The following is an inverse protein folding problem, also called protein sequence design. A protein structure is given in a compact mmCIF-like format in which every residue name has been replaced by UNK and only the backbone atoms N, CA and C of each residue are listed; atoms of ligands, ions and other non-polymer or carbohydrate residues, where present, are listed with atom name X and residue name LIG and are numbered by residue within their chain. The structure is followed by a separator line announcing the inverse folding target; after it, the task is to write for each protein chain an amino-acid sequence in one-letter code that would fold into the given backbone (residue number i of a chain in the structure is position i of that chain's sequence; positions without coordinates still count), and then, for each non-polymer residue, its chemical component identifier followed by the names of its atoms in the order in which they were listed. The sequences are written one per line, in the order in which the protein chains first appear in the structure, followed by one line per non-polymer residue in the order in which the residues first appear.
data_IF_846573508174
#
_entry.id   IF_846573508174
#
_cell.length_a   1.000
_cell.length_b   1.000
_cell.length_c   1.000
_cell.angle_alpha   90.00
_cell.angle_beta   90.00
_cell.angle_gamma   90.00
#
_symmetry.space_group_name_H-M   'P 1'
#
loop_
_entity.id
_entity.type
_entity.pdbx_description
1 polymer ?
#
# COMPACT_ATOMS: atom_id res chain seq x y z
N UNK A 1 -11.71 9.36 12.39
CA UNK A 1 -12.27 9.90 13.54
C UNK A 1 -12.11 11.13 14.02
N UNK A 2 -12.59 12.07 13.94
CA UNK A 2 -11.93 13.55 14.48
C UNK A 2 -11.26 13.64 16.23
N UNK A 3 -10.49 14.44 16.38
CA UNK A 3 -10.11 15.07 17.61
C UNK A 3 -9.84 16.28 17.87
N UNK A 4 -10.52 17.11 18.56
CA UNK A 4 -9.78 18.47 18.89
C UNK A 4 -8.51 18.32 20.05
N UNK A 5 -7.40 18.40 19.32
CA UNK A 5 -5.77 19.12 20.43
C UNK A 5 -6.69 21.37 20.71
N UNK A 6 -7.22 21.44 21.85
CA UNK A 6 -6.62 22.84 22.37
C UNK A 6 -5.52 23.04 22.67
N UNK A 7 -4.83 23.60 21.77
CA UNK A 7 -3.69 24.37 22.38
C UNK A 7 -4.13 25.28 23.55
N UNK A 8 -3.21 24.95 25.25
CA UNK A 8 -2.99 25.77 25.84
C UNK A 8 -2.16 27.29 25.53
N UNK A 9 -2.36 28.47 25.16
CA UNK A 9 -1.95 29.75 25.05
C UNK A 9 -2.11 29.73 26.63
N UNK A 10 -0.99 30.33 27.25
CA UNK A 10 -1.20 31.05 28.83
C UNK A 10 -0.43 32.64 27.99
N UNK A 11 -2.07 33.47 28.29
CA UNK A 11 -1.24 34.62 28.82
C UNK A 11 -2.07 35.21 30.34
N UNK A 12 -1.13 36.09 30.85
CA UNK A 12 -1.00 36.55 31.84
C UNK A 12 -1.95 38.27 31.83
N UNK A 13 -3.26 38.04 32.73
CA UNK A 13 -4.22 39.37 32.85
C UNK A 13 -4.60 38.87 33.66
N UNK A 14 -4.92 40.40 34.46
CA UNK A 14 -5.18 40.56 36.25
C UNK A 14 -7.24 41.06 35.84
N UNK A 15 -7.87 40.86 36.41
CA UNK A 15 -8.97 41.18 37.22
C UNK A 15 -9.99 40.23 37.25
N UNK A 16 -10.10 39.82 38.79
CA UNK A 16 -11.88 39.82 39.45
C UNK A 16 -12.92 39.44 38.81
N UNK A 17 -13.52 38.19 39.49
CA UNK A 17 -14.88 37.54 39.78
C UNK A 17 -14.79 36.23 39.86
N UNK A 18 -15.92 35.92 41.13
CA UNK A 18 -16.92 34.68 41.05
C UNK A 18 -16.12 33.39 41.12
N UNK A 19 -16.44 32.52 42.27
CA UNK A 19 -15.97 31.25 42.19
C UNK A 19 -16.66 30.18 41.35
N UNK A 20 -16.05 29.44 40.59
CA UNK A 20 -16.14 28.81 39.58
C UNK A 20 -17.12 27.39 39.65
N UNK A 21 -17.90 27.57 38.67
CA UNK A 21 -19.47 26.48 39.07
C UNK A 21 -18.38 25.17 38.36
N UNK A 22 -18.95 24.32 38.67
CA UNK A 22 -18.63 22.82 38.41
C UNK A 22 -18.52 22.26 37.00
N UNK A 23 -17.05 21.47 36.10
CA UNK A 23 -18.27 21.62 35.14
C UNK A 23 -18.85 20.57 34.95
N UNK A 24 -19.73 20.66 33.62
CA UNK A 24 -20.98 19.90 33.92
C UNK A 24 -20.09 18.53 32.61
N UNK A 25 -20.46 17.40 33.03
CA UNK A 25 -20.32 16.20 32.81
C UNK A 25 -20.39 16.17 31.20
N UNK A 26 -19.31 16.06 30.28
CA UNK A 26 -19.86 15.73 29.14
C UNK A 26 -20.31 14.73 28.73
N UNK A 27 -21.00 14.47 28.06
CA UNK A 27 -21.61 12.96 27.66
C UNK A 27 -20.57 12.54 26.71
N UNK A 28 -20.90 11.02 26.71
CA UNK A 28 -19.97 10.17 25.55
C UNK A 28 -19.98 11.01 24.07
N UNK A 29 -18.74 11.76 24.13
CA UNK A 29 -18.32 11.98 22.69
C UNK A 29 -19.04 11.39 21.23
N UNK A 30 -20.25 11.43 20.99
CA UNK A 30 -20.43 10.34 19.72
C UNK A 30 -19.04 10.40 18.86
N UNK A 31 -18.60 9.33 18.12
CA UNK A 31 -17.34 9.53 17.40
C UNK A 31 -18.34 9.63 16.06
N UNK A 32 -18.11 10.77 15.07
CA UNK A 32 -17.98 10.79 13.99
C UNK A 32 -17.71 10.39 13.09
N UNK A 33 -18.08 9.70 11.87
CA UNK A 33 -16.98 9.20 10.62
C UNK A 33 -16.89 10.40 9.94
N UNK A 34 -15.24 11.02 9.91
CA UNK A 34 -15.44 12.08 8.48
C UNK A 34 -15.65 11.75 7.32
N UNK A 35 -16.42 12.42 6.76
CA UNK A 35 -16.97 12.23 5.43
C UNK A 35 -16.58 12.92 4.59
N UNK A 36 -15.61 12.23 3.66
CA UNK A 36 -14.69 12.74 2.42
C UNK A 36 -15.66 14.24 1.43
N UNK A 37 -15.33 15.01 1.77
CA UNK A 37 -16.18 16.64 1.03
C UNK A 37 -17.40 16.98 1.45
N UNK A 38 -18.21 15.94 2.80
CA UNK A 38 -18.67 17.03 3.20
C UNK A 38 -18.43 17.24 4.56
N UNK A 39 -17.04 16.86 5.08
CA UNK A 39 -17.21 17.40 6.92
C UNK A 39 -15.43 18.36 6.24
N UNK A 40 -15.18 19.51 5.90
CA UNK A 40 -13.93 20.55 6.19
C UNK A 40 -13.41 19.99 7.32
N UNK A 41 -12.18 19.87 6.91
CA UNK A 41 -11.03 19.61 8.34
C UNK A 41 -10.52 20.59 8.81
N UNK A 42 -10.74 21.28 9.75
CA UNK A 42 -9.75 22.51 10.31
C UNK A 42 -8.71 22.39 10.55
N UNK A 43 -8.23 24.09 11.03
CA UNK A 43 -6.61 24.48 10.55
C UNK A 43 -6.04 23.45 11.88
N UNK A 44 -5.30 22.50 11.89
CA UNK A 44 -4.66 21.47 12.82
C UNK A 44 -5.36 20.31 13.30
N UNK A 45 -6.67 19.90 12.54
CA UNK A 45 -7.61 19.08 12.96
C UNK A 45 -6.43 17.92 12.30
N UNK A 46 -6.05 16.73 12.68
CA UNK A 46 -5.79 15.31 12.26
C UNK A 46 -6.98 14.10 12.08
N UNK A 47 -6.89 13.51 11.08
CA UNK A 47 -8.32 12.27 11.25
C UNK A 47 -7.08 11.34 11.55
N UNK A 48 -7.82 10.81 12.48
CA UNK A 48 -7.38 9.38 13.40
C UNK A 48 -8.49 8.48 12.59
N UNK A 49 -7.37 7.53 11.91
CA UNK A 49 -8.16 6.24 11.65
C UNK A 49 -9.17 5.33 12.66
N UNK A 50 -9.86 4.77 12.00
CA UNK A 50 -10.82 3.51 13.18
C UNK A 50 -9.84 2.39 12.68
N UNK A 51 -8.96 1.97 13.90
CA UNK A 51 -8.80 0.48 14.39
C UNK A 51 -9.53 -0.63 13.87
N UNK A 52 -10.90 -0.76 13.81
CA UNK A 52 -11.71 -1.81 13.41
C UNK A 52 -12.10 -1.68 11.80
N UNK A 53 -11.85 -1.01 11.37
CA UNK A 53 -11.42 -1.22 10.15
C UNK A 53 -10.79 -1.96 9.34
N UNK A 54 -9.77 -2.12 10.20
CA UNK A 54 -8.29 -3.15 9.75
C UNK A 54 -7.86 -4.12 10.27
N UNK A 55 -8.46 -5.46 9.99
CA UNK A 55 -7.62 -6.84 10.20
C UNK A 55 -5.53 -6.26 11.03
N UNK A 56 -5.50 -5.79 9.74
CA UNK A 56 -4.04 -5.34 9.58
C UNK A 56 -3.33 -3.80 9.51
N UNK A 57 -2.79 -3.09 10.15
CA UNK A 57 -2.06 -2.07 9.86
C UNK A 57 -1.00 -1.49 10.31
N UNK A 58 0.22 -1.85 9.87
CA UNK A 58 1.43 -1.32 9.76
C UNK A 58 2.30 -0.47 8.75
N UNK A 59 3.05 0.69 9.57
CA UNK A 59 2.97 1.75 8.98
C UNK A 59 4.87 1.79 9.54
N UNK A 60 5.95 2.00 8.12
CA UNK A 60 7.13 2.15 7.78
C UNK A 60 8.07 3.05 7.34
N UNK A 61 8.91 3.21 7.34
CA UNK A 61 9.59 4.99 6.09
C UNK A 61 11.26 4.24 6.33
N UNK A 62 11.42 4.40 4.85
CA UNK A 62 13.13 4.56 5.07
C UNK A 62 13.36 6.20 4.88
N UNK A 63 14.84 5.89 4.75
CA UNK A 63 15.62 7.17 4.88
C UNK A 63 15.07 8.03 3.77
N UNK A 64 14.15 7.65 2.56
CA UNK A 64 14.25 8.53 1.37
C UNK A 64 12.79 7.71 0.65
N UNK A 65 12.20 8.72 0.24
CA UNK A 65 10.93 8.21 -0.13
C UNK A 65 10.87 7.63 -0.98
N UNK A 66 10.06 6.39 -1.39
CA UNK A 66 9.96 5.96 -2.33
C UNK A 66 8.86 6.20 -3.66
N UNK A 67 8.98 6.13 -4.94
CA UNK A 67 8.27 6.67 -5.67
C UNK A 67 7.96 5.19 -6.53
N UNK A 68 8.51 4.10 -5.90
CA UNK A 68 8.30 2.66 -6.47
C UNK A 68 8.61 1.95 -5.36
N UNK A 69 8.14 0.39 -5.37
CA UNK A 69 8.21 -0.69 -4.86
C UNK A 69 7.40 -1.97 -5.76
N UNK A 70 7.82 -2.96 -5.59
CA UNK A 70 6.70 -4.51 -5.38
C UNK A 70 7.12 -5.40 -4.94
N UNK A 71 6.40 -6.26 -4.89
CA UNK A 71 6.33 -7.52 -3.90
C UNK A 71 6.44 -8.21 -4.10
N UNK A 72 7.37 -9.21 -3.43
CA UNK A 72 8.35 -10.33 -4.05
C UNK A 72 7.87 -11.50 -3.36
N UNK A 73 7.62 -12.46 -4.30
CA UNK A 73 7.11 -13.54 -4.09
C UNK A 73 7.95 -14.60 -3.65
N UNK A 74 7.49 -14.99 -2.65
CA UNK A 74 8.08 -16.23 -1.80
C UNK A 74 7.55 -17.19 -1.30
N UNK A 75 8.53 -18.20 -0.68
CA UNK A 75 8.69 -19.74 -0.96
C UNK A 75 7.76 -20.11 0.89
N UNK A 76 7.14 -19.51 1.28
CA UNK A 76 6.11 -19.63 2.85
C UNK A 76 5.09 -20.26 2.45
N UNK A 77 4.67 -20.52 1.21
CA UNK A 77 3.35 -20.91 0.86
C UNK A 77 2.23 -20.11 0.78
N UNK A 78 1.01 -20.87 0.33
CA UNK A 78 -0.50 -19.61 0.04
C UNK A 78 -1.23 -20.86 -0.03
N UNK A 79 -2.59 -20.39 -0.20
CA UNK A 79 -2.85 -18.68 0.09
C UNK A 79 -2.79 -18.36 1.91
N UNK A 80 -1.88 -17.79 2.16
CA UNK A 80 -1.90 -17.18 3.46
C UNK A 80 -2.70 -16.58 4.13
N UNK A 81 -3.93 -17.27 4.90
CA UNK A 81 -4.91 -16.43 5.28
C UNK A 81 -4.65 -16.51 7.16
N UNK A 82 -4.30 -16.93 7.97
CA UNK A 82 -3.66 -16.91 9.22
C UNK A 82 -2.80 -15.86 9.63
N UNK A 83 -3.02 -14.89 10.78
CA UNK A 83 -1.83 -14.09 11.33
C UNK A 83 -0.79 -15.21 12.56
N UNK A 84 0.43 -15.00 12.37
CA UNK A 84 1.14 -13.63 12.00
C UNK A 84 1.35 -13.74 10.12
N UNK A 85 1.61 -12.55 9.62
CA UNK A 85 2.09 -12.60 8.33
C UNK A 85 3.39 -12.36 8.12
N UNK A 86 4.01 -12.53 7.08
CA UNK A 86 5.71 -11.94 6.67
C UNK A 86 5.72 -11.64 5.27
N UNK A 87 6.24 -11.10 4.42
CA UNK A 87 5.96 -10.30 2.86
C UNK A 87 7.62 -9.94 3.10
N UNK A 88 7.69 -10.05 1.75
CA UNK A 88 8.98 -9.42 1.10
C UNK A 88 8.90 -8.39 -0.11
N UNK A 89 9.80 -7.50 0.26
CA UNK A 89 9.13 -6.78 -1.15
C UNK A 89 10.56 -5.82 -1.29
N UNK A 90 10.66 -4.91 -2.31
CA UNK A 90 11.91 -4.20 -2.97
C UNK A 90 11.13 -2.52 -3.14
N UNK A 91 11.64 -2.11 -2.53
CA UNK A 91 11.48 -0.29 -3.15
C UNK A 91 12.81 0.41 -2.72
N UNK A 92 12.52 1.32 -4.67
CA UNK A 92 13.74 2.48 -4.89
C UNK A 92 13.17 3.58 -4.27
N UNK A 93 14.08 4.23 -3.65
CA UNK A 93 14.74 5.41 -3.34
C UNK A 93 14.63 7.12 -4.05
N UNK A 94 13.93 7.70 -3.67
CA UNK A 94 14.45 9.55 -4.39
C UNK A 94 15.08 10.09 -3.77
N UNK A 95 16.05 10.22 -3.60
CA UNK A 95 16.99 11.17 -2.64
C UNK A 95 17.75 12.22 -3.74
N UNK A 96 17.63 13.26 -2.91
CA UNK A 96 18.28 14.72 -3.99
C UNK A 96 19.33 14.51 -4.34
N UNK A 97 20.70 13.89 -3.63
CA UNK A 97 22.33 13.22 -4.14
C UNK A 97 21.68 12.43 -4.71
N UNK A 98 22.30 12.41 -5.86
CA UNK A 98 22.62 11.11 -6.85
C UNK A 98 22.85 9.79 -6.45
N UNK A 99 23.88 10.09 -5.92
CA UNK A 99 25.00 8.93 -4.93
C UNK A 99 23.92 8.30 -3.36
N UNK A 100 23.09 9.41 -2.97
CA UNK A 100 22.41 8.79 -1.32
C UNK A 100 21.21 7.52 -2.13
N UNK A 101 21.24 7.32 -3.11
CA UNK A 101 19.93 6.65 -3.85
C UNK A 101 20.36 5.19 -3.58
N UNK A 102 19.29 4.25 -3.46
CA UNK A 102 19.41 2.65 -2.97
C UNK A 102 18.13 2.47 -3.60
N UNK A 103 17.82 1.38 -3.82
CA UNK A 103 16.78 -0.08 -3.56
C UNK A 103 17.04 -0.75 -2.47
N UNK A 104 15.79 -0.91 -1.41
CA UNK A 104 15.94 -1.31 -0.84
C UNK A 104 15.70 -2.68 -0.81
N UNK A 105 15.87 -4.01 -0.32
CA UNK A 105 15.10 -5.39 -0.26
C UNK A 105 14.95 -5.61 1.21
N UNK A 106 13.26 -5.60 1.15
CA UNK A 106 12.55 -5.66 2.43
C UNK A 106 11.72 -6.89 3.21
N UNK A 107 12.21 -7.43 4.12
CA UNK A 107 11.35 -8.74 5.06
C UNK A 107 10.74 -7.90 6.02
N UNK A 108 9.43 -7.73 6.12
CA UNK A 108 8.76 -7.34 7.46
C UNK A 108 8.09 -8.90 7.53
N UNK A 109 8.07 -9.36 8.92
CA UNK A 109 7.64 -10.22 9.61
C UNK A 109 6.79 -10.09 10.75
N UNK A 110 6.38 -11.12 11.69
CA UNK A 110 5.29 -10.46 12.48
C UNK A 110 4.38 -9.58 12.83
N UNK A 111 3.97 -9.63 11.14
CA UNK A 111 2.61 -8.86 10.87
C UNK A 111 1.79 -9.41 12.18
N UNK A 112 1.03 -8.87 13.15
CA UNK A 112 0.21 -9.31 13.66
C UNK A 112 -1.17 -8.04 13.19
N UNK A 113 -2.45 -8.98 13.81
CA UNK A 113 -3.82 -7.92 14.17
C UNK A 113 -3.02 -7.39 15.13
N UNK A 114 -3.61 -6.12 15.23
CA UNK A 114 -3.58 -4.71 16.11
C UNK A 114 -4.28 -5.25 17.73
N UNK A 115 -3.80 -4.43 18.16
CA UNK A 115 -4.44 -4.16 19.46
C UNK A 115 -5.67 -4.82 19.30
N UNK A 116 -6.78 -5.19 18.56
CA UNK A 116 -7.77 -5.36 18.45
C UNK A 116 -8.66 -6.70 17.57
N UNK A 117 -7.73 -7.10 17.46
CA UNK A 117 -7.47 -8.54 16.64
C UNK A 117 -8.14 -9.98 17.40
N UNK A 118 -8.16 -9.86 18.78
CA UNK A 118 -8.07 -11.03 19.62
C UNK A 118 -9.71 -10.75 20.27
N UNK A 119 -10.77 -9.75 20.09
CA UNK A 119 -11.99 -9.59 20.84
C UNK A 119 -12.95 -9.86 19.63
N UNK A 120 -12.32 -10.46 18.07
CA UNK A 120 -13.79 -10.72 17.19
C UNK A 120 -13.91 -12.07 17.35
N UNK A 121 -13.00 -12.82 17.74
CA UNK A 121 -13.32 -13.80 17.50
C UNK A 121 -14.19 -14.92 18.60
N UNK A 122 -14.63 -14.19 19.52
CA UNK A 122 -15.14 -14.99 20.51
C UNK A 122 -16.87 -14.46 20.31
N UNK A 123 -17.90 -15.13 20.28
CA UNK A 123 -19.25 -14.88 19.62
C UNK A 123 -20.07 -15.54 20.67
N UNK A 124 -20.82 -14.75 21.49
CA UNK A 124 -21.67 -14.93 22.53
C UNK A 124 -21.62 -15.99 23.65
N UNK A 125 -21.57 -15.35 24.79
CA UNK A 125 -21.60 -16.32 25.82
C UNK A 125 -20.47 -16.38 26.96
N UNK A 126 -19.98 -15.99 27.82
CA UNK A 126 -19.92 -16.23 28.50
C UNK A 126 -18.74 -15.41 29.72
N UNK A 127 -19.14 -14.69 30.81
CA UNK A 127 -18.61 -14.44 32.12
C UNK A 127 -17.17 -14.45 32.39
N UNK A 128 -16.49 -13.02 32.68
CA UNK A 128 -15.33 -12.87 33.62
C UNK A 128 -14.47 -14.09 33.63
N UNK A 129 -13.03 -13.72 32.33
CA UNK A 129 -12.30 -13.92 32.80
C UNK A 129 -10.61 -12.91 31.99
N UNK A 130 -10.89 -11.99 33.22
CA UNK A 130 -9.31 -11.49 33.41
C UNK A 130 -8.44 -12.27 33.44
N UNK A 131 -8.07 -12.65 32.88
CA UNK A 131 -6.97 -13.51 32.04
C UNK A 131 -6.09 -12.39 31.45
N UNK A 132 -4.96 -11.75 32.21
CA UNK A 132 -4.10 -11.28 31.53
C UNK A 132 -3.13 -12.10 30.93
N UNK A 133 -3.46 -12.94 29.71
CA UNK A 133 -3.14 -13.57 28.61
C UNK A 133 -2.68 -12.54 27.28
N UNK A 134 -1.26 -11.68 28.04
CA UNK A 134 -0.37 -11.32 26.98
C UNK A 134 0.24 -12.29 26.63
N UNK A 135 -0.11 -13.15 25.85
CA UNK A 135 0.54 -14.16 25.39
C UNK A 135 1.40 -13.55 24.32
N UNK A 136 2.57 -13.80 25.13
CA UNK A 136 4.05 -13.28 24.37
C UNK A 136 3.67 -12.91 22.63
N UNK A 137 3.34 -11.81 22.71
CA UNK A 137 2.91 -11.21 21.09
C UNK A 137 4.43 -10.97 20.61
N UNK A 138 5.45 -11.64 19.49
CA UNK A 138 6.25 -11.08 19.10
C UNK A 138 6.49 -10.03 18.23
N UNK A 139 6.76 -8.82 18.48
CA UNK A 139 6.84 -7.60 18.39
C UNK A 139 7.25 -7.88 16.63
N UNK A 140 6.65 -6.72 15.52
CA UNK A 140 6.96 -6.61 14.32
C UNK A 140 8.43 -6.34 13.79
N UNK A 141 8.47 -7.15 12.97
CA UNK A 141 10.13 -7.54 12.41
C UNK A 141 10.48 -6.61 11.18
N UNK A 142 11.52 -5.95 11.50
CA UNK A 142 11.88 -5.30 9.96
C UNK A 142 13.48 -5.39 9.72
N UNK A 143 13.50 -6.12 8.64
CA UNK A 143 14.75 -6.43 7.88
C UNK A 143 15.33 -5.84 6.87
N UNK A 144 15.75 -5.09 6.08
CA UNK A 144 16.40 -4.65 5.15
C UNK A 144 18.03 -5.08 4.89
N UNK A 145 17.95 -5.03 3.54
CA UNK A 145 19.23 -5.24 2.78
C UNK A 145 19.04 -3.47 1.51
N UNK A 146 20.53 -2.99 1.03
CA UNK A 146 20.36 -1.80 0.63
C UNK A 146 21.45 -2.42 -0.48
N UNK A 147 21.21 -1.95 -2.17
CA UNK A 147 22.26 -1.75 -2.69
C UNK A 147 21.79 -0.32 -3.39
N UNK A 148 22.95 -0.12 -3.51
CA UNK A 148 23.33 1.37 -3.74
C UNK A 148 23.16 1.67 -5.52
N UNK A 149 22.04 2.76 -5.71
CA UNK A 149 21.76 2.95 -7.15
C UNK A 149 21.99 4.71 -7.52
N UNK A 150 22.72 4.49 -8.50
CA UNK A 150 23.30 6.21 -8.86
C UNK A 150 22.11 6.51 -9.25
N UNK A 151 21.63 8.04 -9.01
CA UNK A 151 20.58 8.30 -9.23
C UNK A 151 19.29 8.24 -8.87
N UNK A 152 17.78 9.03 -8.65
CA UNK A 152 16.71 8.25 -8.08
C UNK A 152 16.45 6.75 -8.93
N UNK A 153 15.46 5.99 -8.62
CA UNK A 153 14.39 5.03 -8.36
C UNK A 153 13.20 5.21 -9.01
N UNK A 154 12.84 5.42 -10.46
CA UNK A 154 11.55 5.48 -11.05
C UNK A 154 10.55 4.61 -10.74
N UNK A 155 10.84 3.80 -10.63
CA UNK A 155 10.40 2.21 -11.15
C UNK A 155 10.97 1.12 -10.79
N UNK A 156 10.68 0.11 -10.12
CA UNK A 156 11.41 -1.36 -9.64
C UNK A 156 10.53 -1.67 -9.68
N UNK A 157 11.24 -3.50 -10.06
CA UNK A 157 9.95 -4.44 -10.54
C UNK A 157 10.88 -5.59 -10.44
N UNK A 158 10.18 -6.21 -9.46
CA UNK A 158 10.81 -7.94 -9.42
C UNK A 158 10.28 -8.86 -10.29
N UNK A 159 11.22 -10.04 -11.14
CA UNK A 159 11.01 -10.93 -11.78
C UNK A 159 10.00 -12.13 -11.30
N UNK A 160 9.17 -12.10 -11.76
CA UNK A 160 7.68 -12.97 -11.18
C UNK A 160 8.94 -14.64 -11.08
N UNK A 161 9.32 -14.88 -11.67
CA UNK A 161 9.90 -16.18 -11.92
C UNK A 161 11.32 -16.28 -11.16
N UNK A 162 11.79 -15.69 -10.86
CA UNK A 162 13.28 -15.17 -10.04
C UNK A 162 13.56 -13.89 -9.00
N UNK A 163 12.50 -14.03 -8.12
CA UNK A 163 12.39 -12.77 -7.25
C UNK A 163 13.83 -12.32 -6.88
N UNK A 164 14.82 -12.55 -6.60
CA UNK A 164 16.25 -11.84 -6.49
C UNK A 164 16.85 -10.80 -7.75
N UNK A 165 16.09 -11.47 -9.41
CA UNK A 165 16.31 -10.81 -10.12
C UNK A 165 15.82 -9.18 -10.17
N UNK A 166 16.08 -8.17 -10.06
CA UNK A 166 15.69 -6.94 -9.41
C UNK A 166 15.75 -5.94 -11.17
N UNK A 167 14.38 -5.28 -11.46
CA UNK A 167 14.75 -4.06 -12.69
C UNK A 167 14.27 -2.96 -11.87
N UNK A 168 15.47 -2.15 -11.98
CA UNK A 168 15.08 -0.74 -11.91
C UNK A 168 15.18 0.22 -13.05
N UNK A 169 14.48 1.32 -13.63
CA UNK A 169 14.23 2.20 -13.84
C UNK A 169 14.77 3.85 -13.56
N UNK A 170 16.00 3.94 -13.50
CA UNK A 170 16.38 5.27 -12.97
C UNK A 170 16.41 6.77 -13.70
N UNK A 171 16.06 7.54 -12.85
CA UNK A 171 16.06 9.24 -13.62
C UNK A 171 17.13 9.49 -14.39
N UNK A 172 18.25 9.00 -14.83
CA UNK A 172 19.64 8.61 -15.61
C UNK A 172 18.90 8.31 -16.60
N UNK A 173 18.07 8.01 -17.10
CA UNK A 173 17.79 7.31 -18.91
C UNK A 173 18.29 6.40 -18.43
N UNK A 174 18.46 5.00 -17.80
CA UNK A 174 18.62 3.70 -17.91
C UNK A 174 17.71 2.79 -17.15
N UNK A 175 17.62 1.96 -17.95
CA UNK A 175 17.12 0.45 -17.24
C UNK A 175 18.10 -0.78 -16.80
N UNK A 176 18.11 -0.78 -15.54
CA UNK A 176 19.13 -1.81 -15.06
C UNK A 176 18.95 -2.84 -14.24
N UNK A 177 19.22 -4.23 -14.76
CA UNK A 177 18.83 -4.96 -14.00
C UNK A 177 20.03 -5.82 -13.02
N UNK A 178 19.60 -6.01 -12.05
CA UNK A 178 20.70 -6.68 -10.38
C UNK A 178 20.52 -7.55 -9.91
N UNK A 179 21.20 -8.97 -9.87
CA UNK A 179 20.95 -9.88 -9.28
C UNK A 179 21.38 -9.52 -8.21
N UNK A 180 19.91 -9.49 -7.30
CA UNK A 180 20.06 -9.40 -5.56
C UNK A 180 20.13 -10.71 -4.80
N UNK A 181 19.75 -11.81 -5.50
CA UNK A 181 20.02 -13.31 -5.19
C UNK A 181 20.17 -13.43 -3.20
N UNK A 182 21.90 -13.06 -3.32
CA UNK A 182 22.31 -13.09 -2.31
C UNK A 182 21.30 -12.38 -1.17
N UNK A 183 21.07 -11.06 -1.23
CA UNK A 183 20.26 -10.17 -0.49
C UNK A 183 18.93 -10.62 -0.13
N UNK A 184 18.19 -11.51 -0.91
CA UNK A 184 16.96 -11.99 -0.95
C UNK A 184 17.37 -13.25 0.40
N UNK A 185 18.64 -13.97 0.06
CA UNK A 185 18.69 -15.06 0.76
C UNK A 185 19.06 -14.98 1.99
N UNK A 186 19.58 -13.77 2.20
CA UNK A 186 20.42 -13.53 3.82
C UNK A 186 19.09 -12.78 4.47
N UNK A 187 17.91 -12.31 3.86
CA UNK A 187 16.68 -11.72 4.57
C UNK A 187 15.36 -12.41 4.70
N UNK A 188 15.80 -13.99 3.99
CA UNK A 188 14.97 -15.45 4.06
C UNK A 188 15.70 -16.22 5.52
N UNK A 189 16.75 -16.66 5.68
CA UNK A 189 17.50 -17.32 6.47
C UNK A 189 18.09 -16.34 7.93
N UNK A 190 17.73 -14.57 8.05
CA UNK A 190 18.18 -14.43 9.01
C UNK A 190 19.19 -14.11 9.63
N UNK A 191 20.35 -14.72 8.56
CA UNK A 191 21.68 -14.79 9.12
C UNK A 191 22.07 -13.51 8.99
N UNK A 192 22.44 -12.50 10.11
CA UNK A 192 22.88 -11.49 10.33
C UNK A 192 24.79 -11.00 9.09
N UNK A 193 24.28 -10.10 8.71
CA UNK A 193 26.19 -9.39 8.52
C UNK A 193 25.89 -7.61 7.92
N UNK A 194 25.51 -7.37 7.32
CA UNK A 194 25.20 -6.03 7.06
C UNK A 194 25.11 -4.99 8.52
N UNK A 195 25.77 -4.30 8.99
CA UNK A 195 25.02 -3.29 10.05
C UNK A 195 23.76 -3.11 9.65
N UNK A 196 22.42 -2.67 10.37
CA UNK A 196 21.53 -1.66 10.01
C UNK A 196 22.14 -0.51 9.74
N UNK A 197 21.01 0.16 8.22
CA UNK A 197 21.78 1.36 7.40
C UNK A 197 23.00 1.06 6.47
N UNK A 198 23.69 0.19 6.49
CA UNK A 198 24.91 -0.26 5.45
C UNK A 198 24.53 -0.80 3.88
N UNK A 199 25.02 0.67 3.09
CA UNK A 199 24.38 0.08 1.52
C UNK A 199 25.34 -0.95 0.96
N UNK A 200 25.04 -1.64 0.66
CA UNK A 200 25.84 -2.35 0.12
C UNK A 200 26.11 -1.76 -1.50
N UNK A 201 27.52 -1.85 -1.97
CA UNK A 201 27.92 -1.74 -3.64
C UNK A 201 27.66 -2.72 -4.46
N UNK A 202 26.84 -3.02 -5.75
CA UNK A 202 26.71 -4.04 -6.50
C UNK A 202 26.92 -2.93 -7.98
N UNK A 203 27.12 -3.84 -8.92
CA UNK A 203 27.02 -3.11 -10.53
C UNK A 203 26.20 -4.29 -10.60
N UNK A 204 25.44 -3.16 -12.11
CA UNK A 204 23.64 -4.42 -12.39
C UNK A 204 24.14 -5.22 -13.48
N UNK A 205 23.83 -6.29 -13.22
CA UNK A 205 24.10 -7.50 -14.17
C UNK A 205 23.95 -6.78 -15.58
N UNK A 206 22.87 -6.08 -16.08
CA UNK A 206 22.25 -5.47 -17.44
C UNK A 206 22.28 -4.15 -17.55
N UNK A 207 22.56 -2.54 -18.07
CA UNK A 207 22.40 -1.94 -18.24
C UNK A 207 21.66 -1.64 -19.78
N UNK A 208 20.50 -0.93 -19.65
CA UNK A 208 20.00 -1.11 -21.06
C UNK A 208 19.98 1.02 -20.71
N UNK A 209 20.45 1.71 -21.86
CA UNK A 209 20.50 3.05 -22.31
C UNK A 209 18.78 3.54 -23.08
N UNK A 210 18.27 4.05 -22.63
CA UNK A 210 17.39 5.09 -23.37
C UNK A 210 17.86 6.14 -23.42
N UNK A 211 16.98 7.15 -24.33
CA UNK A 211 17.13 8.78 -25.10
C UNK A 211 16.61 8.92 -23.97
N UNK A 212 15.63 8.89 -23.37
CA UNK A 212 15.09 9.76 -22.01
C UNK A 212 14.68 8.82 -20.66
N UNK A 213 14.73 9.51 -19.78
CA UNK A 213 14.50 8.71 -18.66
C UNK A 213 12.55 8.28 -18.87
N UNK A 214 12.04 7.94 -17.90
CA UNK A 214 10.57 7.23 -18.05
C UNK A 214 10.80 6.36 -16.93
N UNK A 215 8.87 5.72 -16.57
CA UNK A 215 8.48 4.98 -15.44
C UNK A 215 7.85 4.14 -15.70
N UNK A 216 7.78 3.22 -17.00
CA UNK A 216 7.38 2.18 -17.38
C UNK A 216 7.82 1.22 -17.40
N UNK A 217 7.96 0.15 -16.42
CA UNK A 217 8.74 -1.52 -16.45
C UNK A 217 8.11 -2.04 -15.91
N UNK A 218 7.75 -3.40 -16.86
CA UNK A 218 7.23 -4.76 -16.16
C UNK A 218 7.93 -5.81 -16.94
N UNK A 219 8.04 -6.81 -15.88
CA UNK A 219 8.50 -8.11 -16.54
C UNK A 219 7.36 -8.96 -17.33
N UNK A 220 7.86 -9.64 -18.11
CA UNK A 220 6.88 -10.83 -18.64
C UNK A 220 6.31 -12.11 -17.45
N UNK A 221 5.32 -11.98 -17.35
CA UNK A 221 5.12 -13.30 -16.20
C UNK A 221 5.25 -14.96 -17.02
N UNK A 222 4.98 -14.79 -18.24
CA UNK A 222 4.92 -15.62 -18.86
C UNK A 222 6.52 -16.42 -19.21
N UNK A 223 6.70 -14.95 -20.07
CA UNK A 223 8.24 -15.63 -20.07
C UNK A 223 9.49 -14.98 -19.32
N UNK A 224 10.15 -16.05 -18.97
CA UNK A 224 11.53 -15.77 -18.01
C UNK A 224 12.48 -14.86 -18.76
N UNK A 225 12.93 -13.69 -17.86
CA UNK A 225 13.73 -12.66 -18.49
C UNK A 225 13.56 -11.59 -18.88
N UNK A 226 12.29 -12.01 -20.24
CA UNK A 226 11.57 -10.75 -21.17
C UNK A 226 11.28 -9.42 -19.68
N UNK A 227 11.74 -8.20 -20.59
CA UNK A 227 11.23 -7.40 -19.92
C UNK A 227 10.67 -6.34 -20.93
N UNK A 228 9.77 -5.48 -20.37
CA UNK A 228 9.08 -4.07 -21.18
C UNK A 228 9.55 -3.14 -20.52
N UNK A 229 9.84 -1.91 -21.07
CA UNK A 229 10.25 -0.42 -20.73
C UNK A 229 9.77 0.59 -21.57
N UNK A 230 9.26 1.48 -21.10
CA UNK A 230 8.63 2.75 -21.81
C UNK A 230 9.24 3.67 -21.69
N UNK A 231 9.67 4.73 -21.81
CA UNK A 231 10.35 6.25 -21.81
C UNK A 231 9.55 7.52 -22.15
N UNK A 232 10.20 8.76 -21.61
CA UNK A 232 9.52 9.68 -22.20
C UNK A 232 9.99 10.68 -23.18
N UNK A 233 10.66 9.68 -24.04
CA UNK A 233 9.99 9.68 -25.39
C UNK A 233 9.15 9.53 -26.33
N UNK A 234 8.43 8.40 -25.62
CA UNK A 234 7.05 7.57 -26.14
C UNK A 234 7.69 6.55 -27.17
N UNK A 235 8.78 5.74 -27.02
CA UNK A 235 9.30 4.64 -27.32
C UNK A 235 8.99 3.61 -26.07
N UNK A 236 8.91 2.21 -26.64
CA UNK A 236 8.54 1.02 -25.72
C UNK A 236 9.33 0.37 -26.09
N UNK A 237 10.40 -0.40 -25.25
CA UNK A 237 11.21 -1.58 -25.76
C UNK A 237 11.40 -2.74 -24.99
N UNK A 238 11.35 -3.71 -26.13
CA UNK A 238 11.87 -5.31 -25.15
C UNK A 238 13.02 -5.68 -25.48
N UNK A 239 13.14 -6.34 -24.18
CA UNK A 239 14.82 -6.51 -24.03
C UNK A 239 14.11 -8.05 -23.45
N UNK A 240 15.10 -9.44 -24.37
CA UNK A 240 14.73 -10.93 -24.20
C UNK A 240 16.04 -11.18 -24.15
N UNK A 241 16.61 -12.29 -23.12
CA UNK A 241 17.87 -13.33 -23.32
C UNK A 241 17.70 -13.50 -24.02
N UNK A 242 19.42 -13.37 -24.59
CA UNK A 242 20.02 -14.09 -25.93
C UNK A 242 19.68 -15.69 -26.12
N UNK A 243 19.21 -16.44 -25.24
CA UNK A 243 18.56 -17.63 -25.38
C UNK A 243 17.37 -18.39 -25.28
N UNK A 244 16.16 -16.90 -25.56
CA UNK A 244 14.87 -16.95 -25.37
C UNK A 244 14.21 -16.75 -26.66
N UNK A 245 14.44 -16.74 -27.88
CA UNK A 245 14.12 -16.94 -28.58
C UNK A 245 13.99 -18.49 -29.72
N UNK A 246 13.12 -18.97 -29.28
CA UNK A 246 12.32 -20.33 -29.92
C UNK A 246 11.40 -20.68 -30.03
N UNK A 247 10.32 -19.73 -29.91
CA UNK A 247 8.68 -19.92 -30.01
C UNK A 247 7.61 -18.64 -29.91
N UNK A 248 7.39 -18.52 -31.16
CA UNK A 248 6.56 -17.09 -31.89
C UNK A 248 5.18 -17.93 -31.46
N UNK A 249 4.38 -16.90 -30.25
CA UNK A 249 3.18 -17.15 -30.14
C UNK A 249 3.06 -15.87 -29.66
N UNK A 250 1.95 -14.87 -30.60
CA UNK A 250 1.74 -13.61 -30.42
C UNK A 250 0.44 -13.80 -30.42
N UNK A 251 -0.03 -13.81 -28.98
CA UNK A 251 -2.06 -13.36 -29.31
C UNK A 251 -1.93 -11.96 -29.57
N UNK A 252 -2.73 -11.70 -30.65
CA UNK A 252 -3.55 -10.57 -30.86
C UNK A 252 -4.69 -10.79 -30.28
N UNK A 253 -5.06 -9.83 -29.09
CA UNK A 253 -6.22 -9.57 -28.56
C UNK A 253 -6.65 -8.61 -29.71
N UNK A 254 -7.68 -9.09 -29.97
CA UNK A 254 -9.20 -8.25 -30.87
C UNK A 254 -9.15 -7.05 -29.96
N UNK A 255 -8.76 -5.79 -30.00
CA UNK A 255 -9.17 -4.54 -28.69
C UNK A 255 -10.18 -3.62 -30.19
N UNK A 256 -11.05 -4.38 -31.08
CA UNK A 256 -11.40 -3.66 -32.04
C UNK A 256 -12.87 -4.01 -31.67
N UNK A 257 -13.52 -4.14 -30.55
CA UNK A 257 -14.56 -4.37 -29.57
C UNK A 257 -15.15 -3.21 -28.47
N UNK A 258 -14.12 -2.38 -28.28
CA UNK A 258 -14.21 -0.82 -26.91
C UNK A 258 -14.23 -0.03 -28.63
N UNK A 259 -15.80 0.44 -28.54
CA UNK A 259 -16.37 1.13 -29.52
C UNK A 259 -15.91 2.67 -28.35
N UNK A 260 -15.13 3.78 -29.23
CA UNK A 260 -14.48 5.06 -29.08
C UNK A 260 -15.63 5.78 -28.03
N UNK A 261 -14.66 5.97 -26.86
CA UNK A 261 -15.65 6.66 -25.58
C UNK A 261 -16.72 5.46 -24.92
N UNK A 262 -16.65 4.52 -25.38
CA UNK A 262 -17.48 3.24 -24.16
C UNK A 262 -16.87 2.83 -23.28
N UNK A 263 -16.90 3.08 -21.72
CA UNK A 263 -16.80 2.25 -20.66
C UNK A 263 -17.27 1.45 -20.32
N UNK A 264 -17.14 0.71 -19.77
CA UNK A 264 -17.89 -0.52 -19.00
C UNK A 264 -18.28 0.15 -17.89
N UNK A 265 -17.53 0.46 -16.64
CA UNK A 265 -18.39 1.68 -15.76
C UNK A 265 -17.11 2.95 -16.17
N UNK A 266 -17.74 3.90 -14.79
CA UNK A 266 -17.26 5.26 -14.75
C UNK A 266 -17.32 5.52 -13.81
N UNK A 267 -16.35 5.63 -12.68
CA UNK A 267 -16.48 5.96 -11.13
C UNK A 267 -15.97 6.99 -11.11
N UNK A 268 -16.89 8.58 -10.61
CA UNK A 268 -16.23 9.86 -10.04
C UNK A 268 -16.37 10.13 -8.71
N UNK A 269 -14.91 9.33 -7.99
CA UNK A 269 -14.90 9.38 -6.89
C UNK A 269 -13.61 10.21 -6.21
N UNK A 270 -12.59 9.53 -6.87
CA UNK A 270 -11.27 10.73 -6.46
C UNK A 270 -11.55 12.08 -6.79
N UNK A 271 -11.01 12.65 -6.40
CA UNK A 271 -10.85 14.56 -6.49
C UNK A 271 -9.78 14.69 -6.85
N UNK A 272 -8.95 14.16 -7.21
CA UNK A 272 -7.02 14.43 -8.06
C UNK A 272 -6.77 13.23 -8.62
N UNK A 273 -6.01 13.77 -8.99
CA UNK A 273 -5.36 12.42 -10.26
C UNK A 273 -4.69 10.79 -9.55
N UNK A 274 -5.84 9.97 -10.15
CA UNK A 274 -5.29 8.32 -10.26
C UNK A 274 -3.85 8.16 -10.04
N UNK A 275 -2.91 7.98 -9.38
CA UNK A 275 -1.54 7.55 -9.00
C UNK A 275 -1.20 6.13 -9.80
N UNK A 276 -2.08 5.08 -9.02
CA UNK A 276 -2.32 3.96 -9.51
C UNK A 276 -3.40 3.48 -9.05
N UNK A 277 -3.02 1.98 -10.03
CA UNK A 277 -4.47 1.09 -10.63
C UNK A 277 -4.04 -0.21 -10.43
N UNK A 278 -4.61 -1.09 -9.68
CA UNK A 278 -4.02 -2.58 -9.92
C UNK A 278 -5.45 -3.56 -9.77
N UNK A 279 -5.83 -4.82 -10.44
CA UNK A 279 -6.53 -5.64 -10.01
C UNK A 279 -6.24 -6.10 -8.94
N UNK A 280 -7.36 -7.04 -8.49
CA UNK A 280 -7.10 -8.12 -7.11
C UNK A 280 -6.42 -9.41 -8.19
N UNK A 281 -5.30 -9.87 -7.50
CA UNK A 281 -4.61 -11.09 -7.74
C UNK A 281 -5.56 -12.58 -7.39
N UNK A 282 -6.05 -12.16 -6.87
CA UNK A 282 -6.87 -13.04 -5.88
C UNK A 282 -8.94 -13.10 -6.61
N UNK A 283 -9.19 -11.75 -6.78
CA UNK A 283 -10.47 -11.78 -6.60
C UNK A 283 -10.85 -11.28 -8.00
N UNK A 284 -11.15 -11.18 -9.49
CA UNK A 284 -11.47 -10.93 -10.79
C UNK A 284 -12.38 -9.85 -11.39
N UNK A 285 -13.04 -9.71 -10.01
CA UNK A 285 -14.44 -8.11 -9.88
C UNK A 285 -13.42 -7.27 -9.11
N UNK A 286 -12.45 -7.23 -8.30
CA UNK A 286 -11.75 -6.63 -7.58
C UNK A 286 -10.95 -5.48 -7.95
N UNK A 287 -10.70 -4.38 -7.82
CA UNK A 287 -9.64 -3.74 -8.13
C UNK A 287 -9.08 -2.15 -6.79
N UNK A 288 -8.01 -1.46 -6.97
CA UNK A 288 -7.69 -1.00 -6.05
C UNK A 288 -7.05 0.28 -6.85
N UNK A 289 -7.29 1.49 -6.04
CA UNK A 289 -6.64 2.73 -6.60
C UNK A 289 -5.81 3.63 -6.09
N UNK A 290 -4.95 4.24 -5.81
CA UNK A 290 -4.62 5.25 -5.10
C UNK A 290 -4.56 6.91 -5.88
N UNK A 291 -4.64 8.20 -5.07
CA UNK A 291 -4.98 9.05 -5.76
C UNK A 291 -4.14 9.94 -4.96
N UNK A 292 -3.50 10.87 -5.70
CA UNK A 292 -2.88 12.28 -5.01
C UNK A 292 -3.96 13.52 -3.93
N UNK A 293 -5.06 12.70 -3.95
CA UNK A 293 -5.97 13.55 -2.52
C UNK A 293 -5.51 12.62 -1.94
N UNK A 294 -4.45 11.62 -1.52
CA UNK A 294 -4.22 10.81 -0.48
C UNK A 294 -5.04 9.73 0.27
N UNK A 295 -5.98 9.19 -0.66
CA UNK A 295 -6.94 7.99 -0.33
C UNK A 295 -6.15 6.98 -1.49
N UNK A 296 -6.53 6.05 -1.09
CA UNK A 296 -6.62 4.35 -1.61
C UNK A 296 -7.83 3.93 -1.81
N UNK A 297 -8.66 3.46 -2.62
CA UNK A 297 -9.80 2.81 -2.14
C UNK A 297 -9.90 1.63 -3.04
N UNK A 298 -10.68 0.78 -2.27
CA UNK A 298 -10.62 -0.99 -2.93
C UNK A 298 -12.53 -0.83 -3.66
N UNK A 299 -12.93 -1.10 -4.67
CA UNK A 299 -13.44 -1.38 -5.28
C UNK A 299 -13.93 -2.85 -5.54
N UNK A 300 -15.31 -3.42 -5.79
CA UNK A 300 -16.12 -4.64 -6.29
C UNK A 300 -16.48 -4.42 -7.40
N UNK A 301 -16.38 -4.57 -8.77
CA UNK A 301 -17.59 -4.48 -9.38
C UNK A 301 -18.13 -5.12 -9.88
N UNK A 302 -18.79 -6.35 -9.06
CA UNK A 302 -19.84 -7.56 -9.27
C UNK A 302 -21.01 -6.91 -7.85
N UNK A 303 -20.87 -5.80 -7.04
CA UNK A 303 -21.49 -5.14 -6.60
C UNK A 303 -22.74 -4.53 -6.58
N UNK A 304 -24.02 -4.19 -6.87
CA UNK A 304 -24.91 -4.25 -6.88
C UNK A 304 -25.94 -3.56 -5.99
N UNK A 305 -26.43 -2.11 -6.05
CA UNK A 305 -27.71 -1.78 -4.82
C UNK A 305 -28.91 -2.75 -4.91
N UNK A 306 -28.72 -3.25 -3.50
CA UNK A 306 -29.83 -4.16 -2.91
C UNK A 306 -30.84 -3.17 -2.25
N UNK A 307 -31.92 -2.49 -2.73
CA UNK A 307 -32.38 -1.86 -2.00
C UNK A 307 -33.39 -2.45 -0.69
N UNK A 308 -33.48 -4.02 -0.82
CA UNK A 308 -34.19 -3.91 0.56
C UNK A 308 -33.18 -4.38 1.76
N UNK A 309 -31.81 -4.48 1.10
CA UNK A 309 -30.66 -4.97 1.81
C UNK A 309 -30.63 -3.81 2.94
N UNK A 310 -30.25 -2.32 1.89
CA UNK A 310 -30.31 -1.27 2.18
C UNK A 310 -31.14 -0.90 3.24
N UNK A 311 -32.65 -1.28 2.93
CA UNK A 311 -33.55 -0.50 4.00
C UNK A 311 -33.60 -1.18 5.51
N UNK A 312 -33.03 -2.56 5.08
CA UNK A 312 -32.89 -3.44 6.55
C UNK A 312 -32.05 -2.51 7.60
N UNK A 313 -30.89 -2.38 6.65
CA UNK A 313 -29.70 -1.75 7.63
C UNK A 313 -30.28 -0.37 8.10
N UNK A 314 -30.76 0.26 7.05
CA UNK A 314 -30.85 1.88 7.57
C UNK A 314 -31.80 1.98 8.92
N UNK A 315 -33.01 0.54 9.10
CA UNK A 315 -33.70 0.22 10.07
C UNK A 315 -32.92 0.12 11.68
N UNK A 316 -31.67 -0.30 11.30
CA UNK A 316 -30.95 -0.56 12.20
C UNK A 316 -29.72 0.27 12.89
N UNK A 317 -30.08 1.94 12.74
CA UNK A 317 -29.27 2.94 13.06
C UNK A 317 -28.21 2.79 12.36
N UNK A 318 -27.38 2.10 11.38
CA UNK A 318 -25.98 2.07 10.98
C UNK A 318 -26.22 3.07 9.87
N UNK A 319 -24.67 4.08 10.04
CA UNK A 319 -24.93 5.71 9.14
C UNK A 319 -25.42 5.39 7.64
N UNK A 320 -27.09 6.13 7.14
CA UNK A 320 -27.39 6.30 5.86
C UNK A 320 -25.70 6.29 4.79
N UNK A 321 -25.55 5.36 3.95
CA UNK A 321 -24.80 5.58 3.38
C UNK A 321 -25.05 6.68 2.45
N UNK A 322 -24.00 7.88 1.70
CA UNK A 322 -24.39 8.74 1.07
C UNK A 322 -24.87 8.15 0.28
N UNK A 323 -26.09 9.34 -0.65
CA UNK A 323 -26.31 8.81 -1.57
C UNK A 323 -25.83 8.70 -2.98
N UNK A 324 -24.40 9.70 -3.00
CA UNK A 324 -23.61 10.23 -3.80
C UNK A 324 -22.49 8.68 -3.87
N UNK A 325 -22.37 7.69 -3.04
CA UNK A 325 -21.39 6.79 -3.05
C UNK A 325 -21.52 6.04 -3.97
N UNK A 326 -20.78 5.40 -4.73
CA UNK A 326 -20.74 4.21 -5.96
C UNK A 326 -20.69 3.01 -5.05
N UNK A 327 -21.80 2.31 -4.82
CA UNK A 327 -21.99 0.98 -4.68
C UNK A 327 -21.16 -0.17 -4.40
N UNK A 328 -19.79 0.01 -5.52
CA UNK A 328 -18.79 -0.82 -6.13
C UNK A 328 -17.62 -0.25 -5.15
N UNK A 329 -17.79 1.05 -3.92
CA UNK A 329 -16.53 1.41 -3.08
C UNK A 329 -16.99 0.76 -1.92
N UNK A 330 -15.50 -0.23 -1.84
CA UNK A 330 -15.82 -1.50 -0.56
C UNK A 330 -15.07 -0.59 0.36
N UNK A 331 -13.84 -0.22 0.34
CA UNK A 331 -13.22 -0.10 1.38
C UNK A 331 -12.43 1.53 0.86
N UNK A 332 -12.01 2.60 2.15
CA UNK A 332 -11.21 3.65 2.16
C UNK A 332 -10.04 3.94 2.84
N UNK A 333 -8.88 3.50 2.42
CA UNK A 333 -7.71 4.14 3.41
C UNK A 333 -7.73 5.66 3.01
N UNK A 334 -7.27 6.33 4.37
CA UNK A 334 -6.78 7.04 4.44
C UNK A 334 -5.65 7.62 5.65
N UNK A 335 -4.73 8.13 5.40
CA UNK A 335 -3.61 8.50 6.03
C UNK A 335 -2.30 8.81 5.90
N UNK A 336 -2.17 8.61 4.47
CA UNK A 336 -1.16 9.25 3.44
C UNK A 336 -1.19 10.13 2.89
N UNK A 337 -0.09 11.00 2.87
CA UNK A 337 0.01 12.33 1.96
C UNK A 337 0.84 11.83 0.56
N UNK A 338 0.25 12.18 -0.60
CA UNK A 338 0.75 12.02 -1.82
C UNK A 338 1.44 10.85 -2.09
N UNK A 339 0.35 9.87 -2.36
CA UNK A 339 0.60 8.40 -2.40
C UNK A 339 0.74 7.85 -4.13
N UNK A 340 2.17 7.23 -4.07
CA UNK A 340 2.82 6.92 -5.37
C UNK A 340 2.29 5.37 -5.98
N UNK A 341 2.26 4.68 -5.47
CA UNK A 341 2.25 3.40 -5.71
C UNK A 341 1.11 2.65 -4.69
N UNK A 342 0.39 1.40 -5.52
CA UNK A 342 -0.14 0.39 -4.15
C UNK A 342 0.34 -0.96 -5.29
N UNK A 343 0.24 -2.45 -4.30
CA UNK A 343 0.34 -3.17 -4.97
C UNK A 343 -0.59 -3.76 -3.79
N UNK A 344 -1.46 -5.24 -4.58
CA UNK A 344 -1.96 -6.51 -3.71
C UNK A 344 -0.60 -7.17 -3.46
N UNK A 345 -0.80 -7.88 -2.39
CA UNK A 345 -0.32 -9.14 -2.08
C UNK A 345 -0.32 -9.95 -2.73
N UNK A 346 0.69 -10.90 -3.25
CA UNK A 346 0.38 -12.42 -4.47
C UNK A 346 -0.21 -13.12 -3.88
N UNK A 347 0.30 -13.41 -2.63
CA UNK A 347 0.02 -14.78 -1.43
C UNK A 347 -0.81 -14.61 -0.49
N UNK A 348 -1.02 -13.36 -0.09
CA UNK A 348 -1.97 -13.15 1.29
C UNK A 348 -3.08 -12.38 0.78
N UNK A 349 -4.12 -13.19 0.95
CA UNK A 349 -5.46 -12.53 0.42
C UNK A 349 -5.96 -11.18 0.99
N UNK A 350 -6.43 -9.99 0.32
CA UNK A 350 -6.96 -8.81 1.71
C UNK A 350 -5.82 -8.27 1.52
N UNK A 351 -4.52 -8.42 1.98
CA UNK A 351 -3.87 -7.49 2.06
C UNK A 351 -2.66 -6.92 1.07
N UNK A 352 -2.73 -5.39 1.55
CA UNK A 352 -2.80 -4.35 0.41
C UNK A 352 -1.53 -3.34 1.01
N UNK A 353 -0.31 -3.71 -0.07
CA UNK A 353 1.17 -2.54 0.01
C UNK A 353 0.27 -1.06 -0.53
N UNK A 354 1.21 0.32 0.36
CA UNK A 354 0.94 1.53 -0.33
C UNK A 354 2.51 2.18 0.20
N UNK A 355 2.88 3.37 -0.76
CA UNK A 355 3.88 4.19 -0.80
C UNK A 355 3.29 5.38 -1.03
N UNK A 356 3.95 6.23 -0.40
CA UNK A 356 3.57 7.68 -0.28
C UNK A 356 4.68 8.65 0.05
N UNK A 357 4.86 9.79 0.09
CA UNK A 357 5.80 10.90 0.73
C UNK A 357 5.95 10.47 2.12
N UNK A 358 5.29 10.04 2.90
CA UNK A 358 5.85 10.20 4.30
C UNK A 358 5.70 8.86 4.80
N UNK A 359 6.09 7.83 3.98
CA UNK A 359 6.31 6.20 3.58
C UNK A 359 5.74 5.41 2.97
N UNK A 360 5.57 3.92 3.57
CA UNK A 360 4.91 2.58 3.41
C UNK A 360 3.29 2.44 4.41
N UNK A 361 2.28 2.17 4.01
CA UNK A 361 1.60 1.23 5.10
C UNK A 361 1.49 -0.08 4.24
N UNK A 362 1.35 -1.20 5.16
CA UNK A 362 1.05 -2.30 4.52
C UNK A 362 -0.18 -2.89 5.58
N UNK A 363 -1.53 -2.83 5.03
CA UNK A 363 -2.69 -3.29 5.66
C UNK A 363 -3.63 -4.36 5.13
N UNK A 364 -4.51 -4.71 5.74
CA UNK A 364 -5.70 -5.58 5.34
C UNK A 364 -6.85 -5.34 5.79
N UNK A 365 -7.96 -4.34 4.96
CA UNK A 365 -8.80 -4.34 5.39
C UNK A 365 -9.57 -5.41 5.69
N UNK A 366 -11.26 -5.00 7.11
CA UNK A 366 -11.28 -5.87 8.13
C UNK A 366 -12.69 -6.76 6.90
N UNK A 367 -12.71 -6.00 6.39
CA UNK A 367 -14.23 -6.23 4.82
C UNK A 367 -14.02 -7.21 3.64
N UNK A 368 -12.77 -6.80 3.30
CA UNK A 368 -11.59 -7.47 2.22
C UNK A 368 -11.26 -9.21 2.91
N UNK A 369 -11.75 -9.79 1.87
CA UNK A 369 -11.04 -11.00 1.95
C UNK A 369 -9.72 -11.48 0.79
#
# INVERSE_FOLDING_TARGET
MRNPKKKSKTAKGSSTAAPPQAPRSQGPMTQSVWQPGADPIDEGEVLQYDPSAYDCLHAFSLDWPCLSFDVLRDELGGPRSSFPHALYMVAGTQATPARANYFALIKLANLGQGKHGSKAAAGSDDELSDSDDEEDSVPPLFHTRMLAHHGGVNRVRSMPQQPGLIATWGDGGQVQVWDATAQVDELVQGLGASKPGQVGRGAPKQLFQHTREGYALDWSKMQAGRLASGDCASHIHVWEPAAASDDGLLRVWDLRNFKPGAFVANFSYHRNAITSVEWSPHESSMLATTSADGQLAVWDLALERDPEEEASLAASGSAQAPEDLPPQLLFVHSGQHDMKELHWHPQIPGMLISTAADGFNVFKPANVQ
#
